data_IF_407433174806
#
_entry.id   IF_407433174806
#
_cell.length_a   1.000
_cell.length_b   1.000
_cell.length_c   1.000
_cell.angle_alpha   90.00
_cell.angle_beta   90.00
_cell.angle_gamma   90.00
#
_symmetry.space_group_name_H-M   'P 1'
#
loop_
_entity.id
_entity.type
_entity.pdbx_description
1 polymer ?
#
# COMPACT_ATOMS: atom_id res chain seq x y z
N UNK A 1 -18.14 -1.78 -25.50
CA UNK A 1 -17.84 -2.93 -24.04
C UNK A 1 -16.85 -1.72 -23.23
N UNK A 2 -16.88 -1.73 -22.06
CA UNK A 2 -15.89 -0.72 -21.40
C UNK A 2 -14.99 -1.61 -21.10
N UNK A 3 -13.79 -0.69 -20.45
CA UNK A 3 -12.90 -0.82 -19.54
C UNK A 3 -13.26 -1.37 -18.03
N UNK A 4 -14.63 -1.56 -18.21
CA UNK A 4 -14.78 -1.46 -16.69
C UNK A 4 -14.79 -3.25 -16.27
N UNK A 5 -14.41 -3.33 -14.69
CA UNK A 5 -14.44 -4.87 -14.27
C UNK A 5 -15.54 -5.48 -14.68
N UNK A 6 -15.47 -6.66 -14.55
CA UNK A 6 -16.62 -7.32 -14.81
C UNK A 6 -17.74 -7.70 -13.32
N UNK A 7 -16.80 -7.24 -12.39
CA UNK A 7 -17.88 -7.46 -10.81
C UNK A 7 -16.57 -6.09 -10.03
N UNK A 8 -17.77 -5.52 -9.02
CA UNK A 8 -16.60 -4.48 -8.40
C UNK A 8 -15.88 -5.55 -7.67
N UNK A 9 -14.55 -4.68 -7.24
CA UNK A 9 -13.44 -5.61 -6.42
C UNK A 9 -14.12 -5.52 -5.09
N UNK A 10 -13.65 -6.66 -4.46
CA UNK A 10 -14.27 -6.50 -2.45
C UNK A 10 -13.03 -6.41 -2.20
N UNK A 11 -13.03 -4.74 -1.17
CA UNK A 11 -11.56 -5.04 -0.17
C UNK A 11 -11.76 -5.68 0.76
N UNK A 12 -10.65 -6.77 1.35
CA UNK A 12 -11.16 -7.33 2.56
C UNK A 12 -9.61 -7.71 3.27
N UNK A 13 -9.36 -8.20 4.18
CA UNK A 13 -8.34 -8.50 5.24
C UNK A 13 -7.53 -9.89 4.57
N UNK A 14 -6.32 -9.17 4.59
CA UNK A 14 -5.69 -10.48 3.57
C UNK A 14 -5.28 -11.57 4.45
N UNK A 15 -5.09 -12.53 4.04
CA UNK A 15 -5.21 -14.51 4.21
C UNK A 15 -3.71 -14.64 3.75
N UNK A 16 -3.35 -15.41 4.92
CA UNK A 16 -2.11 -16.33 4.60
C UNK A 16 -2.03 -16.96 2.93
N UNK A 17 -2.78 -17.43 2.67
CA UNK A 17 -3.13 -17.98 1.33
C UNK A 17 -2.91 -16.72 -0.14
N UNK A 18 -3.01 -15.38 0.23
CA UNK A 18 -2.86 -14.37 -0.68
C UNK A 18 -1.33 -14.28 -1.06
N UNK A 19 -0.60 -14.60 0.00
CA UNK A 19 0.69 -13.93 -0.21
C UNK A 19 1.34 -14.17 -1.56
N UNK A 20 1.52 -15.77 -1.70
CA UNK A 20 2.06 -15.84 -3.28
C UNK A 20 1.26 -15.26 -4.45
N UNK A 21 0.13 -14.73 -4.36
CA UNK A 21 -0.36 -13.77 -5.50
C UNK A 21 0.46 -12.68 -5.40
N UNK A 22 0.56 -12.02 -3.91
CA UNK A 22 0.88 -10.64 -3.76
C UNK A 22 2.39 -10.79 -4.85
N UNK A 23 3.02 -12.12 -4.19
CA UNK A 23 4.36 -11.79 -4.93
C UNK A 23 4.32 -11.87 -6.66
N UNK A 24 3.30 -12.41 -6.91
CA UNK A 24 3.35 -12.34 -8.46
C UNK A 24 3.22 -10.85 -9.08
N UNK A 25 1.99 -10.25 -8.32
CA UNK A 25 2.06 -8.70 -8.61
C UNK A 25 3.24 -8.20 -8.33
N UNK A 26 3.92 -8.30 -6.94
CA UNK A 26 4.74 -7.41 -7.05
C UNK A 26 6.31 -7.39 -8.07
N UNK A 27 6.12 -8.92 -8.34
CA UNK A 27 7.16 -9.38 -10.07
C UNK A 27 7.15 -8.76 -11.34
N UNK A 28 5.38 -8.89 -11.15
CA UNK A 28 5.23 -7.77 -12.59
C UNK A 28 5.58 -6.53 -12.48
N UNK A 29 5.33 -5.56 -11.10
CA UNK A 29 5.51 -4.16 -10.99
C UNK A 29 7.16 -4.40 -11.49
N UNK A 30 8.00 -5.04 -10.47
CA UNK A 30 9.02 -4.73 -10.27
C UNK A 30 10.40 -5.46 -11.27
N UNK A 31 9.71 -6.69 -11.93
CA UNK A 31 10.88 -7.57 -12.87
C UNK A 31 11.63 -8.47 -11.60
N UNK A 32 11.25 -8.35 -10.70
CA UNK A 32 12.21 -9.30 -9.52
C UNK A 32 11.17 -9.89 -8.49
N UNK A 33 11.13 -11.62 -8.46
CA UNK A 33 10.39 -11.97 -7.25
C UNK A 33 11.35 -12.29 -6.02
N UNK A 34 10.61 -11.74 -5.06
CA UNK A 34 11.02 -11.46 -3.64
C UNK A 34 10.01 -12.27 -2.62
N UNK A 35 10.61 -13.75 -2.26
CA UNK A 35 9.70 -14.11 -1.75
C UNK A 35 10.25 -14.20 -0.14
N UNK A 36 11.07 -14.16 0.00
CA UNK A 36 11.79 -13.78 1.40
C UNK A 36 11.63 -12.53 1.93
N UNK A 37 11.67 -11.02 1.18
CA UNK A 37 11.01 -10.22 1.84
C UNK A 37 9.92 -10.03 2.14
N UNK A 38 8.93 -10.65 1.39
CA UNK A 38 7.53 -10.48 1.58
C UNK A 38 7.39 -11.36 3.24
N UNK A 39 7.78 -12.33 2.92
CA UNK A 39 7.41 -13.39 4.00
C UNK A 39 7.66 -12.70 5.69
N UNK A 40 9.04 -11.61 5.15
CA UNK A 40 9.57 -10.61 6.19
C UNK A 40 8.75 -9.62 6.60
N UNK A 41 8.24 -8.96 5.47
CA UNK A 41 6.95 -8.38 5.44
C UNK A 41 6.07 -8.22 6.15
N UNK A 42 4.89 -9.25 6.13
CA UNK A 42 4.09 -9.56 6.53
C UNK A 42 4.18 -9.98 7.78
N UNK A 43 5.14 -10.99 7.97
CA UNK A 43 5.16 -10.75 9.68
C UNK A 43 5.72 -9.63 10.17
N UNK A 44 6.18 -8.85 10.26
CA UNK A 44 6.40 -7.94 10.31
C UNK A 44 5.53 -6.58 11.10
N UNK A 45 4.83 -6.55 9.60
CA UNK A 45 3.64 -5.69 9.82
C UNK A 45 2.91 -6.13 10.80
N UNK A 46 2.48 -7.81 10.83
CA UNK A 46 1.16 -8.41 11.16
C UNK A 46 1.55 -8.09 13.06
N UNK A 47 2.93 -7.94 13.44
CA UNK A 47 2.86 -7.72 14.65
C UNK A 47 3.18 -7.06 15.01
N UNK A 48 3.64 -5.31 14.56
CA UNK A 48 3.97 -3.99 14.80
C UNK A 48 2.60 -3.16 14.78
N UNK A 49 1.44 -3.30 14.04
CA UNK A 49 0.46 -2.31 13.51
C UNK A 49 -0.50 -2.73 14.00
N UNK A 50 -1.28 -2.37 14.20
CA UNK A 50 -2.87 -2.26 14.68
C UNK A 50 -3.72 -2.54 13.39
N UNK A 51 -2.66 -2.26 12.21
CA UNK A 51 -4.23 -2.10 10.95
C UNK A 51 -3.73 -3.37 10.16
N UNK A 52 -4.89 -4.07 9.60
CA UNK A 52 -5.04 -5.28 8.95
C UNK A 52 -4.57 -4.62 7.61
N UNK A 53 -3.65 -5.48 6.66
CA UNK A 53 -2.95 -5.39 5.10
C UNK A 53 -3.91 -5.96 4.71
N UNK A 54 -4.57 -5.14 3.48
CA UNK A 54 -5.55 -5.23 3.20
C UNK A 54 -5.36 -6.08 1.06
N UNK A 55 -6.14 -6.43 0.86
CA UNK A 55 -6.54 -6.76 -0.59
C UNK A 55 -7.40 -6.42 -1.65
N UNK A 56 -7.64 -6.40 -2.51
CA UNK A 56 -8.63 -6.45 -3.36
C UNK A 56 -8.90 -7.68 -4.06
N UNK A 57 -10.36 -7.70 -4.67
CA UNK A 57 -10.15 -9.38 -4.84
C UNK A 57 -11.67 -8.81 -5.83
N UNK A 58 -11.48 -9.19 -7.23
CA UNK A 58 -12.11 -9.85 -8.41
C UNK A 58 -12.01 -11.20 -8.46
N UNK A 59 -13.23 -11.61 -8.73
CA UNK A 59 -13.45 -12.97 -9.70
C UNK A 59 -12.73 -14.07 -8.79
N UNK A 60 -12.79 -13.93 -7.65
CA UNK A 60 -11.83 -14.85 -6.67
C UNK A 60 -10.66 -14.83 -7.07
N UNK A 61 -10.53 -13.34 -7.16
CA UNK A 61 -9.05 -13.83 -7.99
C UNK A 61 -8.16 -11.70 -7.36
N UNK A 62 -7.13 -12.33 -6.17
CA UNK A 62 -6.19 -11.26 -6.21
C UNK A 62 -5.74 -10.51 -7.13
N UNK A 63 -5.84 -9.26 -7.07
CA UNK A 63 -5.64 -7.79 -7.72
C UNK A 63 -4.87 -6.73 -7.49
N UNK A 64 -4.98 -6.83 -6.43
CA UNK A 64 -4.09 -5.48 -5.71
C UNK A 64 -4.33 -5.73 -4.04
N UNK A 65 -3.61 -4.99 -3.55
CA UNK A 65 -2.83 -4.91 -1.98
C UNK A 65 -2.55 -3.53 -0.98
N UNK A 66 -2.64 -3.69 0.10
CA UNK A 66 -2.55 -2.19 0.63
C UNK A 66 -2.07 -2.87 1.72
N UNK A 67 -0.42 -2.37 1.88
CA UNK A 67 -0.12 -2.41 4.25
C UNK A 67 -0.31 -0.69 4.20
N UNK A 68 -0.39 -1.07 5.88
CA UNK A 68 -0.33 0.19 6.27
C UNK A 68 0.38 0.51 7.67
N UNK A 69 0.85 1.15 8.23
CA UNK A 69 1.53 1.23 10.00
C UNK A 69 0.99 2.15 10.54
N UNK A 70 0.50 2.11 11.46
CA UNK A 70 0.03 3.20 12.86
C UNK A 70 0.60 3.27 14.11
N UNK A 71 1.72 2.74 14.43
CA UNK A 71 2.41 2.20 15.17
C UNK A 71 2.87 3.40 15.98
N UNK A 72 2.97 4.76 15.04
CA UNK A 72 2.91 6.17 16.00
C UNK A 72 5.11 6.57 16.05
N UNK A 73 5.83 5.44 16.12
CA UNK A 73 6.90 5.38 16.18
C UNK A 73 8.24 6.01 15.87
N UNK A 74 7.98 5.83 14.29
CA UNK A 74 9.00 5.84 13.84
C UNK A 74 9.99 7.82 13.72
N UNK A 75 10.62 7.92 13.49
CA UNK A 75 11.02 9.34 12.95
C UNK A 75 10.89 10.50 14.16
N UNK A 76 10.58 9.89 15.06
CA UNK A 76 9.70 10.99 15.93
C UNK A 76 8.57 11.69 15.75
N UNK A 77 7.54 11.43 15.14
CA UNK A 77 6.87 11.64 14.81
C UNK A 77 5.43 10.97 15.50
N UNK A 78 4.47 12.68 16.16
CA UNK A 78 3.23 11.80 16.66
C UNK A 78 2.57 10.82 16.64
N UNK A 79 1.44 10.49 18.05
CA UNK A 79 1.14 9.16 18.39
C UNK A 79 -0.05 9.11 17.12
N UNK A 80 -0.46 9.69 16.59
CA UNK A 80 -1.66 10.10 16.09
C UNK A 80 -1.32 9.56 13.82
N UNK A 81 -0.17 9.12 13.86
CA UNK A 81 0.42 8.87 12.60
C UNK A 81 -0.13 7.97 12.07
N UNK A 82 0.13 7.70 11.12
CA UNK A 82 -0.19 6.69 10.07
C UNK A 82 0.85 6.39 8.93
N UNK A 83 0.93 5.31 8.17
CA UNK A 83 2.00 5.93 6.89
C UNK A 83 1.14 4.45 6.14
N UNK A 84 0.85 4.63 4.65
CA UNK A 84 1.03 3.76 3.50
C UNK A 84 2.49 3.37 3.61
N UNK A 85 3.10 1.95 3.39
CA UNK A 85 3.72 1.38 3.40
C UNK A 85 3.93 1.11 2.13
N UNK A 86 3.24 0.37 1.64
CA UNK A 86 3.57 -0.81 0.05
C UNK A 86 2.18 -0.45 -0.55
N UNK A 87 2.14 0.00 -2.06
CA UNK A 87 1.23 -0.72 -2.68
C UNK A 87 0.65 -1.49 -3.85
N UNK A 88 -0.02 -2.07 -4.70
CA UNK A 88 0.91 -2.70 -5.57
C UNK A 88 -0.63 -2.88 -6.42
N UNK A 89 -0.56 -2.72 -7.52
CA UNK A 89 -1.87 -3.29 -8.63
C UNK A 89 -1.94 -4.36 -9.99
N UNK A 90 -2.10 -4.83 -10.02
CA UNK A 90 -2.28 -6.26 -11.49
C UNK A 90 -2.08 -5.24 -11.94
N UNK A 91 -0.97 -5.00 -13.11
CA UNK A 91 -0.42 -4.13 -14.35
C UNK A 91 -1.73 -3.94 -15.54
N UNK A 92 -2.73 -5.35 -15.33
CA UNK A 92 -3.83 -5.30 -15.94
C UNK A 92 -5.03 -5.46 -15.69
N UNK A 93 -4.70 -4.72 -13.99
CA UNK A 93 -6.53 -4.15 -13.04
C UNK A 93 -6.26 -2.78 -13.08
N UNK A 94 -4.68 -2.06 -13.51
CA UNK A 94 -4.83 -0.62 -12.93
C UNK A 94 -5.55 0.27 -14.12
N UNK A 95 -5.83 1.49 -13.58
CA UNK A 95 -6.58 2.65 -13.94
C UNK A 95 -8.09 2.58 -14.18
N UNK A 96 -8.72 1.28 -13.31
CA UNK A 96 -9.60 0.85 -12.78
C UNK A 96 -9.86 1.44 -11.72
N UNK A 97 -9.57 2.24 -10.66
CA UNK A 97 -9.78 2.45 -9.45
C UNK A 97 -9.86 1.58 -8.46
N UNK A 98 -8.89 0.24 -8.49
CA UNK A 98 -8.23 -0.56 -7.71
C UNK A 98 -7.79 0.34 -6.90
N UNK A 99 -6.28 0.48 -6.69
CA UNK A 99 -5.54 1.91 -5.75
C UNK A 99 -6.55 2.54 -5.07
N UNK A 100 -7.38 3.31 -5.33
CA UNK A 100 -8.27 3.88 -4.91
C UNK A 100 -9.07 3.66 -3.79
N UNK A 101 -9.24 2.26 -4.03
CA UNK A 101 -10.44 1.66 -3.31
C UNK A 101 -9.79 1.73 -1.89
N UNK A 102 -8.31 0.73 -2.77
CA UNK A 102 -7.79 0.64 -1.37
C UNK A 102 -7.27 1.35 -0.01
N UNK A 103 -6.89 2.22 -0.84
CA UNK A 103 -6.41 3.73 0.04
C UNK A 103 -7.36 4.06 0.84
N UNK A 104 -8.87 4.16 0.51
CA UNK A 104 -9.42 4.62 0.77
C UNK A 104 -10.21 3.49 2.11
N UNK A 105 -10.04 2.25 1.86
CA UNK A 105 -10.46 1.35 2.96
C UNK A 105 -9.32 1.39 3.98
N UNK A 106 -8.02 1.49 3.60
CA UNK A 106 -7.06 1.74 4.27
C UNK A 106 -7.26 3.11 5.15
N UNK A 107 -7.57 3.93 4.83
CA UNK A 107 -7.32 4.86 5.28
C UNK A 107 -8.93 4.96 6.38
N UNK A 108 -10.47 4.26 6.26
CA UNK A 108 -11.10 4.20 6.85
C UNK A 108 -10.70 3.34 8.39
N UNK A 109 -10.01 2.26 8.28
CA UNK A 109 -9.49 1.74 9.34
C UNK A 109 -8.15 2.63 10.23
N UNK A 110 -7.18 3.24 9.69
CA UNK A 110 -7.16 4.11 10.20
C UNK A 110 -7.25 5.34 10.99
N UNK A 111 -8.46 5.93 10.78
CA UNK A 111 -9.53 6.52 11.10
C UNK A 111 -10.26 5.63 12.20
N UNK A 112 -10.54 4.79 11.76
CA UNK A 112 -10.75 4.36 13.49
C UNK A 112 -9.60 4.10 14.49
N UNK A 113 -8.52 4.07 14.33
CA UNK A 113 -7.69 3.62 15.48
C UNK A 113 -6.82 4.93 16.11
N UNK A 114 -7.34 6.33 15.35
CA UNK A 114 -7.33 7.17 15.72
C UNK A 114 -6.06 8.11 15.21
N UNK A 115 -5.53 7.90 14.26
CA UNK A 115 -4.78 8.54 13.08
C UNK A 115 -5.55 9.75 12.07
N UNK A 116 -5.49 10.68 12.38
CA UNK A 116 -5.31 12.11 11.42
C UNK A 116 -4.62 12.69 10.89
N UNK A 117 -3.09 12.00 10.45
CA UNK A 117 -2.40 12.07 8.99
C UNK A 117 -1.84 11.31 8.91
N UNK A 118 -1.83 11.11 7.87
CA UNK A 118 -0.96 9.81 6.77
C UNK A 118 0.30 10.18 6.06
N UNK A 119 0.78 9.26 5.66
CA UNK A 119 2.19 10.41 5.22
C UNK A 119 2.39 8.50 4.59
N UNK A 120 2.99 8.74 3.37
CA UNK A 120 3.73 7.93 1.96
C UNK A 120 4.66 8.23 1.58
N UNK A 121 5.78 7.72 1.23
CA UNK A 121 6.88 8.11 0.66
C UNK A 121 6.63 7.76 -0.93
N UNK A 122 6.98 8.57 -1.99
CA UNK A 122 6.80 8.11 -3.30
C UNK A 122 8.32 8.56 -3.78
N UNK A 123 9.26 8.18 -4.93
CA UNK A 123 9.66 8.08 -5.23
C UNK A 123 9.59 9.30 -6.88
N UNK A 124 10.30 10.71 -6.68
CA UNK A 124 10.28 11.88 -7.16
C UNK A 124 9.62 12.00 -8.51
N UNK A 125 10.58 10.90 -8.83
CA UNK A 125 11.03 10.56 -10.28
C UNK A 125 9.10 9.92 -10.94
N UNK A 126 8.76 9.00 -9.96
CA UNK A 126 7.16 8.09 -10.31
C UNK A 126 6.04 9.08 -10.30
N UNK A 127 6.03 9.60 -11.39
CA UNK A 127 5.17 10.50 -11.81
C UNK A 127 3.72 10.00 -11.87
N UNK A 128 3.07 9.53 -12.41
CA UNK A 128 1.92 8.26 -12.08
C UNK A 128 1.99 7.91 -10.82
N UNK A 129 2.28 7.64 -9.70
CA UNK A 129 2.15 7.56 -8.78
C UNK A 129 1.99 8.70 -8.03
N UNK A 130 2.82 9.95 -8.07
CA UNK A 130 2.79 11.09 -7.57
C UNK A 130 1.18 11.81 -7.73
N UNK A 131 1.07 11.48 -9.22
CA UNK A 131 -0.58 12.14 -10.08
C UNK A 131 -1.70 11.55 -9.02
N UNK A 132 -1.59 9.84 -8.56
CA UNK A 132 -2.61 9.29 -8.25
C UNK A 132 -2.50 9.60 -6.65
N UNK A 133 -1.79 9.95 -5.78
CA UNK A 133 -1.75 10.25 -4.37
C UNK A 133 -2.39 12.16 -4.76
N UNK A 134 -1.82 12.98 -5.63
CA UNK A 134 -2.25 14.26 -5.65
C UNK A 134 -4.10 14.31 -5.85
N UNK A 135 -4.55 13.33 -6.91
CA UNK A 135 -5.63 13.09 -6.92
C UNK A 135 -6.78 12.91 -6.09
N UNK A 136 -5.99 11.78 -4.82
CA UNK A 136 -6.84 11.59 -3.31
C UNK A 136 -6.55 12.63 -2.37
N UNK A 137 -5.72 13.70 -2.75
CA UNK A 137 -5.80 14.80 -1.82
C UNK A 137 -4.70 14.30 -1.00
N UNK A 138 -3.43 13.87 -1.20
CA UNK A 138 -2.02 13.98 -0.39
C UNK A 138 -1.42 15.07 -0.94
N UNK A 139 -1.07 15.60 0.03
CA UNK A 139 -0.17 16.89 -0.28
C UNK A 139 1.63 16.95 -0.13
N UNK A 140 2.39 17.55 -0.16
CA UNK A 140 3.74 17.43 0.47
C UNK A 140 3.75 17.90 1.46
N UNK A 141 4.37 16.76 2.45
CA UNK A 141 4.53 17.36 4.20
C UNK A 141 5.52 17.90 4.32
N UNK A 142 5.80 18.31 5.39
CA UNK A 142 6.51 18.88 5.85
C UNK A 142 7.82 18.72 6.39
N UNK A 143 7.95 17.00 6.06
CA UNK A 143 9.56 16.45 6.12
C UNK A 143 10.01 15.87 4.63
N UNK A 144 11.68 16.30 4.34
CA UNK A 144 11.98 15.61 3.08
C UNK A 144 13.04 14.24 3.63
N UNK A 145 13.00 13.22 2.01
CA UNK A 145 14.10 12.45 2.75
C UNK A 145 15.88 13.10 2.81
N UNK A 146 16.06 12.68 3.55
CA UNK A 146 17.72 12.84 3.40
C UNK A 146 18.70 11.50 3.19
N UNK A 147 19.46 11.07 2.44
CA UNK A 147 20.19 10.35 2.11
C UNK A 147 21.52 10.42 2.21
N UNK A 148 22.69 9.22 2.39
CA UNK A 148 24.06 9.74 2.79
C UNK A 148 24.57 7.69 2.46
N UNK A 149 25.27 7.71 1.46
CA UNK A 149 25.94 6.42 1.14
C UNK A 149 27.17 6.58 1.77
N UNK A 150 27.15 5.31 2.77
CA UNK A 150 28.70 4.57 3.20
C UNK A 150 29.23 4.16 2.08
N UNK A 151 30.33 4.74 2.00
CA UNK A 151 31.28 3.95 1.40
C UNK A 151 32.20 3.00 1.73
N UNK A 152 32.53 1.95 1.73
CA UNK A 152 33.72 1.06 2.42
C UNK A 152 35.06 1.54 1.88
#
# INVERSE_FOLDING_TARGET
>A
MGNTLPEAPIIRVMREDDLERIIEIDNMILGERRPDYWDKKVEMTGKKSPLPSLVAETEGKVVGFVLGDASGWEYGVPENIGCIDTIGVDPSYQKKGVARMLIEEMLNYMKKVGVDTVYTFVNWRDWGLLQFFDAMGFKRGDMINLEFKIED
#
